data_IF_900726000793
#
_entry.id   IF_900726000793
#
_cell.length_a   1.000
_cell.length_b   1.000
_cell.length_c   1.000
_cell.angle_alpha   90.00
_cell.angle_beta   90.00
_cell.angle_gamma   90.00
#
_symmetry.space_group_name_H-M   'P 1'
#
loop_
_entity.id
_entity.type
_entity.pdbx_description
1 polymer ?
#
# COMPACT_ATOMS: atom_id res chain seq x y z
N UNK A 1 -9.34 18.80 31.81
CA UNK A 1 -8.34 19.78 30.76
C UNK A 1 -7.50 19.40 30.58
N UNK A 2 -5.69 19.60 31.84
CA UNK A 2 -4.18 19.31 31.20
C UNK A 2 -4.39 18.06 30.62
N UNK A 3 -5.45 16.86 31.31
CA UNK A 3 -5.06 15.05 31.01
C UNK A 3 -5.60 15.36 29.58
N UNK A 4 -6.60 15.65 29.01
CA UNK A 4 -7.34 16.11 27.50
C UNK A 4 -7.22 16.74 26.78
N UNK A 5 -6.12 17.78 27.15
CA UNK A 5 -5.30 18.75 25.92
C UNK A 5 -4.08 17.94 25.45
N UNK A 6 -3.22 16.80 26.39
CA UNK A 6 -2.14 16.64 26.60
C UNK A 6 -2.63 15.27 25.47
N UNK A 7 -3.67 14.82 25.71
CA UNK A 7 -3.99 13.40 25.24
C UNK A 7 -4.50 14.01 23.59
N UNK A 8 -5.24 14.85 23.49
CA UNK A 8 -5.54 15.37 21.88
C UNK A 8 -4.30 16.16 21.28
N UNK A 9 -3.23 16.27 22.23
CA UNK A 9 -2.03 17.31 21.27
C UNK A 9 -1.33 15.82 21.17
N UNK A 10 -1.06 14.21 22.22
CA UNK A 10 -0.55 13.16 21.76
C UNK A 10 -1.08 12.84 20.23
N UNK A 11 -2.99 12.51 20.09
CA UNK A 11 -3.40 12.24 18.97
C UNK A 11 -3.06 13.01 17.59
N UNK A 12 -2.92 14.55 18.17
CA UNK A 12 -2.84 15.01 16.85
C UNK A 12 -1.12 14.80 16.36
N UNK A 13 -0.61 14.76 17.45
CA UNK A 13 0.82 14.25 16.96
C UNK A 13 1.38 12.75 16.15
N UNK A 14 0.45 12.17 16.70
CA UNK A 14 0.27 10.84 15.97
C UNK A 14 -0.08 10.53 14.77
N UNK A 15 -1.28 11.79 14.37
CA UNK A 15 -1.97 11.44 13.16
C UNK A 15 -1.23 12.66 12.10
N UNK A 16 -0.32 13.65 12.67
CA UNK A 16 0.73 13.97 12.23
C UNK A 16 2.17 14.54 12.67
N UNK A 17 3.02 13.41 12.24
CA UNK A 17 4.31 13.50 13.25
C UNK A 17 4.52 15.10 12.60
N UNK A 18 5.48 15.52 13.47
CA UNK A 18 6.75 16.48 13.31
C UNK A 18 7.59 16.12 12.40
N UNK A 19 7.77 16.83 11.46
CA UNK A 19 8.73 17.03 9.99
C UNK A 19 10.15 16.70 11.30
N UNK A 20 10.94 15.58 11.11
CA UNK A 20 12.12 15.86 11.40
C UNK A 20 12.95 16.43 10.36
N UNK A 21 13.30 17.66 10.98
CA UNK A 21 13.77 18.34 9.89
C UNK A 21 15.57 17.98 9.94
N UNK A 22 16.41 18.02 8.88
CA UNK A 22 16.18 18.75 7.61
C UNK A 22 15.97 18.67 6.26
N UNK A 23 15.36 17.81 5.66
CA UNK A 23 15.09 17.33 4.74
C UNK A 23 13.73 17.87 4.05
N UNK A 24 12.97 17.97 4.64
CA UNK A 24 11.54 18.23 3.89
C UNK A 24 11.73 20.00 3.31
N UNK A 25 11.68 20.10 2.05
CA UNK A 25 11.49 21.07 1.17
C UNK A 25 9.97 21.51 0.39
N UNK A 26 9.79 22.35 0.65
CA UNK A 26 8.55 23.16 -0.86
C UNK A 26 8.97 22.46 -2.01
N UNK A 27 7.31 21.65 -2.64
CA UNK A 27 7.68 21.72 -3.80
C UNK A 27 7.89 20.01 -4.02
N UNK A 28 8.59 19.70 -4.98
CA UNK A 28 8.21 18.23 -5.57
C UNK A 28 9.74 17.62 -4.80
N UNK A 29 8.86 16.40 -4.27
CA UNK A 29 10.09 15.16 -3.43
C UNK A 29 9.95 14.09 -4.12
N UNK A 30 10.87 13.17 -3.47
CA UNK A 30 10.43 11.32 -3.35
C UNK A 30 10.61 11.10 -1.75
N UNK A 31 9.51 10.38 -1.48
CA UNK A 31 9.12 9.98 0.10
C UNK A 31 10.76 8.90 0.57
N UNK A 32 10.93 9.12 1.23
CA UNK A 32 11.59 8.23 2.04
C UNK A 32 11.28 8.12 3.98
N UNK A 33 11.88 7.26 4.59
CA UNK A 33 11.20 6.90 5.51
C UNK A 33 11.57 7.87 6.85
N UNK A 34 12.02 8.91 6.52
CA UNK A 34 12.30 10.32 8.01
C UNK A 34 11.34 11.02 7.59
N UNK A 35 10.40 10.92 6.44
CA UNK A 35 9.61 12.17 5.90
C UNK A 35 8.37 11.94 7.00
N UNK A 36 7.75 12.96 7.53
CA UNK A 36 6.47 12.92 8.33
C UNK A 36 5.31 12.52 7.33
N UNK A 37 5.38 12.70 6.34
CA UNK A 37 4.24 11.83 5.87
C UNK A 37 4.37 10.30 5.26
N UNK A 38 5.49 9.78 5.59
CA UNK A 38 5.86 8.22 5.22
C UNK A 38 4.78 7.29 6.42
N UNK A 39 4.26 6.57 5.45
CA UNK A 39 2.70 5.63 5.81
C UNK A 39 1.46 6.40 6.16
N UNK A 40 1.51 7.75 6.09
CA UNK A 40 0.56 8.58 6.01
C UNK A 40 -0.28 7.90 4.81
N UNK A 41 -1.69 8.63 5.37
CA UNK A 41 -2.79 8.86 3.80
C UNK A 41 -2.64 9.66 2.88
N UNK A 42 -2.87 9.56 1.85
CA UNK A 42 -3.00 10.91 1.15
C UNK A 42 -4.49 11.82 1.00
N UNK A 43 -4.71 12.50 1.19
CA UNK A 43 -6.27 12.77 1.47
C UNK A 43 -7.13 13.33 0.54
N UNK A 44 -6.20 13.01 -0.94
CA UNK A 44 -6.54 13.26 -2.03
C UNK A 44 -7.43 11.99 -2.77
N UNK A 45 -6.34 11.11 -2.57
CA UNK A 45 -6.47 9.82 -3.60
C UNK A 45 -6.79 8.20 -2.51
N UNK A 46 -6.74 8.52 -1.13
CA UNK A 46 -6.55 7.49 0.03
C UNK A 46 -5.17 6.63 -0.03
N UNK A 47 -4.39 7.08 -1.06
CA UNK A 47 -3.29 6.28 -0.72
C UNK A 47 -2.40 6.12 0.04
N UNK A 48 -1.48 5.22 0.45
CA UNK A 48 -0.35 5.26 1.63
C UNK A 48 0.55 6.00 0.66
N UNK A 49 1.56 6.73 1.22
CA UNK A 49 2.87 7.66 0.56
C UNK A 49 3.59 6.22 1.28
N UNK A 50 4.59 5.30 0.16
CA UNK A 50 5.50 4.46 0.09
C UNK A 50 6.82 5.05 -0.07
N UNK A 51 7.92 4.24 0.32
CA UNK A 51 9.50 4.65 -0.27
C UNK A 51 9.46 4.87 -1.52
N UNK A 52 9.95 6.04 -2.43
CA UNK A 52 10.26 6.15 -3.63
C UNK A 52 9.12 6.75 -4.75
N UNK A 53 7.89 7.34 -3.56
CA UNK A 53 6.66 7.85 -4.38
C UNK A 53 7.53 9.29 -4.59
N UNK A 54 7.05 9.47 -5.77
CA UNK A 54 7.45 10.83 -6.14
C UNK A 54 5.99 12.02 -6.08
N UNK A 55 5.93 13.03 -4.89
CA UNK A 55 5.14 13.55 -4.25
C UNK A 55 5.43 15.57 -4.54
N UNK A 56 4.03 15.72 -3.99
CA UNK A 56 4.67 17.63 -4.22
C UNK A 56 3.84 17.96 -2.95
N UNK A 57 4.74 18.64 -1.95
CA UNK A 57 4.87 18.48 -0.65
C UNK A 57 4.33 20.21 -0.89
N UNK A 58 3.21 20.72 0.22
CA UNK A 58 3.12 21.62 0.38
C UNK A 58 3.09 22.03 2.10
N UNK A 59 4.19 22.93 2.26
CA UNK A 59 4.73 23.19 3.60
C UNK A 59 3.79 24.20 4.64
N UNK A 60 2.81 25.36 4.07
CA UNK A 60 1.91 26.28 4.39
C UNK A 60 1.42 25.27 4.79
N UNK A 61 0.26 24.65 3.77
CA UNK A 61 -0.85 24.62 4.12
C UNK A 61 -0.60 22.63 4.37
N UNK A 62 0.75 22.50 5.12
CA UNK A 62 0.74 21.07 5.32
C UNK A 62 -0.03 20.03 4.88
N UNK A 63 0.46 19.88 3.19
CA UNK A 63 -0.57 18.59 2.69
C UNK A 63 0.59 18.25 1.75
N UNK A 64 0.81 16.99 1.81
CA UNK A 64 1.67 16.12 0.99
C UNK A 64 0.16 15.26 -0.72
N UNK A 65 0.70 15.52 -1.85
CA UNK A 65 0.32 14.59 -3.09
C UNK A 65 1.11 14.07 -3.58
N UNK A 66 0.43 12.37 -4.37
CA UNK A 66 1.45 11.68 -5.04
C UNK A 66 1.80 12.24 -6.70
N UNK A 67 1.98 12.49 -6.90
CA UNK A 67 2.93 12.43 -8.48
C UNK A 67 2.82 11.60 -9.58
N UNK A 68 2.35 10.43 -8.97
CA UNK A 68 2.58 9.50 -9.84
C UNK A 68 1.44 9.03 -10.62
N UNK A 69 1.88 8.99 -12.23
CA UNK A 69 0.44 9.01 -12.89
C UNK A 69 -0.25 7.42 -12.97
N UNK A 70 -1.56 7.63 -12.67
CA UNK A 70 -2.61 6.56 -12.42
C UNK A 70 -3.14 6.69 -11.17
N UNK A 71 -2.50 7.15 -10.50
CA UNK A 71 -3.19 7.83 -9.42
C UNK A 71 -4.34 8.95 -9.23
N UNK A 72 -5.18 9.01 -8.81
CA UNK A 72 -6.53 9.55 -8.74
C UNK A 72 -6.01 11.46 -8.48
N UNK A 73 -4.70 11.78 -7.55
CA UNK A 73 -4.33 13.02 -7.47
C UNK A 73 -3.69 13.52 -7.80
N UNK A 74 -2.75 12.58 -8.99
CA UNK A 74 -1.63 13.13 -10.12
C UNK A 74 -2.19 13.95 -11.02
N UNK A 75 -3.33 13.34 -11.59
CA UNK A 75 -4.09 13.89 -12.70
C UNK A 75 -3.17 13.28 -13.99
N UNK A 76 -4.17 12.58 -14.53
CA UNK A 76 -3.63 12.25 -15.84
C UNK A 76 -3.76 10.49 -15.94
N UNK A 77 -4.07 9.58 -16.92
CA UNK A 77 -3.83 8.69 -17.03
C UNK A 77 -2.43 8.04 -16.89
N UNK A 78 -2.41 6.54 -16.22
CA UNK A 78 -1.26 5.84 -15.81
C UNK A 78 -0.44 5.27 -16.94
N UNK A 79 0.59 6.38 -17.42
CA UNK A 79 1.72 5.83 -18.80
C UNK A 79 1.52 3.77 -18.59
N UNK A 80 0.83 3.42 -19.62
CA UNK A 80 1.27 1.76 -19.66
C UNK A 80 2.76 1.86 -20.03
N UNK A 81 3.26 0.84 -19.46
CA UNK A 81 4.49 0.45 -19.50
C UNK A 81 5.07 -0.09 -21.00
N UNK A 82 6.24 -0.01 -21.34
CA UNK A 82 6.58 -0.43 -22.84
C UNK A 82 6.52 -1.74 -22.92
N UNK A 83 6.05 -2.54 -24.26
CA UNK A 83 6.36 -4.09 -24.28
C UNK A 83 7.53 -4.83 -23.56
N UNK A 84 8.98 -4.07 -23.67
CA UNK A 84 9.89 -4.52 -23.09
C UNK A 84 9.84 -4.53 -21.29
N UNK A 85 9.33 -3.41 -20.92
CA UNK A 85 8.99 -3.77 -19.42
C UNK A 85 7.72 -4.79 -18.97
N UNK A 86 6.58 -4.77 -19.63
CA UNK A 86 5.80 -5.74 -19.48
C UNK A 86 6.18 -7.17 -19.42
N UNK A 87 7.37 -7.03 -20.36
CA UNK A 87 7.31 -8.47 -20.52
C UNK A 87 8.54 -8.71 -19.35
N UNK A 88 9.67 -7.98 -19.53
CA UNK A 88 10.39 -8.09 -17.73
C UNK A 88 10.26 -8.40 -16.89
N UNK A 89 8.94 -7.69 -16.90
CA UNK A 89 8.14 -8.06 -15.63
C UNK A 89 7.30 -9.02 -15.46
N UNK A 90 6.53 -9.41 -16.46
CA UNK A 90 5.96 -10.88 -16.52
C UNK A 90 7.16 -12.22 -16.35
N UNK A 91 8.25 -11.94 -16.60
CA UNK A 91 9.41 -13.06 -16.97
C UNK A 91 9.63 -13.04 -15.27
N UNK A 92 10.05 -11.72 -14.59
CA UNK A 92 10.29 -11.99 -13.31
C UNK A 92 9.21 -12.38 -12.43
N UNK A 93 8.32 -12.15 -12.88
CA UNK A 93 6.65 -12.58 -11.76
C UNK A 93 6.56 -13.77 -11.86
N UNK A 94 7.05 -14.92 -13.28
CA UNK A 94 6.99 -15.86 -13.53
C UNK A 94 8.09 -17.09 -12.67
N UNK A 95 9.19 -16.14 -13.17
CA UNK A 95 10.20 -16.77 -12.23
C UNK A 95 10.55 -16.67 -10.88
N UNK A 96 9.40 -16.02 -9.90
CA UNK A 96 9.87 -15.63 -8.97
C UNK A 96 9.28 -16.81 -7.80
N UNK A 97 10.33 -16.78 -6.69
CA UNK A 97 10.12 -17.91 -6.03
C UNK A 97 8.19 -18.31 -5.08
N UNK A 98 8.08 -19.37 -5.21
CA UNK A 98 6.85 -19.96 -4.57
C UNK A 98 5.50 -19.78 -5.60
N UNK A 99 5.15 -20.99 -6.13
CA UNK A 99 4.18 -20.99 -6.84
C UNK A 99 2.56 -20.64 -5.57
N UNK A 100 2.45 -19.26 -5.96
CA UNK A 100 1.18 -19.28 -4.83
C UNK A 100 0.16 -18.38 -6.04
N UNK A 101 -0.93 -17.96 -6.03
CA UNK A 101 -2.43 -17.95 -6.46
C UNK A 101 -1.84 -15.93 -6.26
N UNK A 102 -1.69 -15.49 -7.70
CA UNK A 102 -1.81 -13.92 -7.62
C UNK A 102 -2.81 -13.14 -8.03
N UNK A 103 -3.39 -12.57 -7.60
CA UNK A 103 -4.26 -11.85 -8.48
C UNK A 103 -3.68 -10.41 -8.66
N UNK A 104 -3.90 -9.81 -10.02
CA UNK A 104 -3.20 -8.09 -10.49
C UNK A 104 -4.70 -7.61 -10.11
N UNK A 105 -4.37 -6.66 -9.66
CA UNK A 105 -5.76 -5.77 -8.82
C UNK A 105 -5.60 -4.74 -10.27
N UNK A 106 -7.29 -4.59 -10.72
CA UNK A 106 -7.68 -4.00 -11.45
C UNK A 106 -8.72 -2.70 -10.80
N UNK A 107 -8.55 -1.66 -11.09
CA UNK A 107 -8.56 -0.37 -10.75
C UNK A 107 -9.88 -0.23 -10.36
N UNK A 108 -10.81 -0.76 -10.44
CA UNK A 108 -12.14 -1.21 -10.02
C UNK A 108 -12.34 -2.29 -8.50
N UNK A 109 -11.06 -2.79 -8.33
CA UNK A 109 -11.09 -3.45 -7.23
C UNK A 109 -11.72 -2.92 -5.85
N UNK A 110 -12.12 -3.99 -5.01
CA UNK A 110 -12.55 -2.83 -3.87
C UNK A 110 -11.46 -3.14 -2.80
N UNK A 111 -10.32 -3.61 -2.89
CA UNK A 111 -8.88 -3.21 -2.28
C UNK A 111 -8.09 -2.35 -2.69
N UNK A 112 -8.72 -1.94 -3.52
CA UNK A 112 -7.90 -0.26 -3.92
C UNK A 112 -8.38 0.93 -3.26
N UNK A 113 -7.92 1.83 -2.86
CA UNK A 113 -8.46 3.10 -2.42
C UNK A 113 -9.11 4.30 -3.35
N UNK A 114 -10.17 4.09 -3.32
CA UNK A 114 -10.99 5.46 -4.08
C UNK A 114 -11.61 6.78 -3.50
N UNK A 115 -11.38 7.92 -4.47
CA UNK A 115 -11.77 8.84 -3.72
C UNK A 115 -13.22 8.63 -3.29
N UNK A 116 -14.02 8.70 -1.65
CA UNK A 116 -15.41 9.32 -1.43
C UNK A 116 -15.93 7.75 -1.07
N UNK A 117 -15.20 6.72 -1.28
CA UNK A 117 -15.12 5.30 -0.52
C UNK A 117 -15.63 5.33 0.88
N UNK A 118 -16.65 4.72 1.46
CA UNK A 118 -17.81 4.98 2.52
C UNK A 118 -16.84 4.29 3.44
N UNK A 119 -16.31 3.08 2.99
CA UNK A 119 -15.48 2.55 3.96
C UNK A 119 -14.00 2.52 3.73
N UNK A 120 -13.00 2.57 3.99
CA UNK A 120 -11.24 2.29 4.04
C UNK A 120 -10.94 1.17 3.62
N UNK A 121 -9.97 1.49 2.47
CA UNK A 121 -9.71 0.39 1.57
C UNK A 121 -8.92 -0.71 2.89
N UNK A 122 -8.71 -1.85 2.09
CA UNK A 122 -7.68 -3.08 3.45
C UNK A 122 -6.35 -2.15 2.64
N UNK A 123 -5.77 -2.58 3.39
CA UNK A 123 -4.32 -2.50 3.42
C UNK A 123 -3.25 -4.00 3.23
N UNK A 124 -2.00 -3.97 2.81
CA UNK A 124 -1.54 -5.14 3.23
C UNK A 124 -1.44 -5.42 4.72
N UNK A 125 -1.06 -6.49 4.93
CA UNK A 125 -1.19 -7.44 5.98
C UNK A 125 0.17 -7.23 7.04
N UNK A 126 1.41 -6.72 5.92
CA UNK A 126 2.80 -7.12 6.77
C UNK A 126 3.49 -5.69 6.35
N UNK A 127 3.15 -4.87 5.15
CA UNK A 127 4.14 -3.26 5.10
C UNK A 127 2.63 -2.29 5.52
N UNK A 128 1.15 -2.72 5.97
CA UNK A 128 0.26 -1.76 5.99
C UNK A 128 0.19 -0.73 5.10
N UNK A 129 0.87 -0.97 3.73
CA UNK A 129 0.26 -0.04 3.06
C UNK A 129 -0.82 -0.01 2.04
N UNK A 130 -1.80 0.50 1.54
CA UNK A 130 -2.90 0.37 0.76
C UNK A 130 -2.53 -0.11 -0.85
N UNK A 131 -3.29 -0.95 -1.30
CA UNK A 131 -2.91 -0.99 -2.54
C UNK A 131 -3.27 -0.15 -3.39
N UNK A 132 -2.27 -0.69 -4.91
CA UNK A 132 -2.79 0.24 -5.97
C UNK A 132 -3.19 -0.41 -7.55
N UNK A 133 -3.62 -0.12 -8.29
CA UNK A 133 -4.16 -0.61 -9.14
C UNK A 133 -2.97 -1.32 -10.29
N UNK A 134 -2.60 -2.37 -10.55
CA UNK A 134 -1.82 -3.16 -11.64
C UNK A 134 -1.16 -3.97 -10.68
N UNK A 135 -1.04 -3.59 -9.37
CA UNK A 135 -0.30 -4.35 -8.53
C UNK A 135 -0.85 -5.84 -8.38
N UNK A 136 0.39 -7.04 -8.34
CA UNK A 136 0.08 -8.04 -7.98
C UNK A 136 -0.13 -8.26 -6.20
N UNK A 137 -0.68 -9.31 -5.80
CA UNK A 137 -0.90 -9.58 -4.43
C UNK A 137 -1.77 -10.86 -4.37
N UNK A 138 -0.86 -11.56 -3.28
CA UNK A 138 -1.51 -13.00 -2.58
C UNK A 138 -2.92 -12.54 -1.71
N UNK A 139 -3.80 -13.12 -1.99
CA UNK A 139 -5.13 -12.92 -1.15
C UNK A 139 -5.09 -14.39 -0.55
N UNK A 140 -5.77 -13.94 0.95
CA UNK A 140 -5.77 -15.27 1.18
C UNK A 140 -6.61 -16.34 0.88
N UNK A 141 -6.12 -17.67 1.04
CA UNK A 141 -7.01 -18.82 0.22
C UNK A 141 -7.98 -19.16 1.42
N UNK A 142 -7.83 -18.58 2.99
CA UNK A 142 -8.63 -19.10 3.86
C UNK A 142 -10.33 -19.41 3.86
N UNK A 143 -10.44 -18.13 3.01
CA UNK A 143 -12.37 -18.01 2.62
C UNK A 143 -12.41 -17.42 1.17
N UNK A 144 -12.05 -17.75 0.44
CA UNK A 144 -12.32 -17.14 -1.10
C UNK A 144 -13.64 -16.88 -0.97
N UNK A 145 -14.78 -17.58 -0.84
CA UNK A 145 -15.92 -17.38 -0.44
C UNK A 145 -16.57 -16.09 0.19
N UNK A 146 -15.83 -15.79 1.18
CA UNK A 146 -16.06 -14.91 2.41
C UNK A 146 -15.52 -12.99 2.12
N UNK A 147 -16.24 -12.43 1.32
CA UNK A 147 -15.48 -10.98 1.33
C UNK A 147 -14.82 -10.44 2.29
N UNK A 148 -15.41 -10.56 3.63
CA UNK A 148 -14.73 -10.00 4.90
C UNK A 148 -13.37 -10.57 5.02
N UNK A 149 -12.95 -12.13 4.19
CA UNK A 149 -11.68 -12.36 4.34
C UNK A 149 -10.96 -11.87 2.76
N UNK A 150 -10.54 -10.33 2.61
CA UNK A 150 -10.56 -9.99 2.19
C UNK A 150 -9.02 -9.42 1.82
N UNK A 151 -8.03 -9.96 2.93
CA UNK A 151 -6.58 -9.87 3.54
C UNK A 151 -5.98 -10.01 2.36
N UNK A 152 -5.09 -9.50 2.29
CA UNK A 152 -3.88 -9.75 1.02
C UNK A 152 -2.66 -9.20 1.55
N UNK A 153 -1.65 -9.52 0.76
CA UNK A 153 -0.15 -9.48 1.23
C UNK A 153 0.25 -8.85 -0.50
N UNK A 154 1.09 -7.94 -0.67
CA UNK A 154 2.08 -7.37 -2.27
C UNK A 154 2.91 -8.69 -2.53
N UNK A 155 2.81 -8.74 -3.64
CA UNK A 155 3.88 -9.84 -3.86
C UNK A 155 3.99 -9.12 -5.29
N UNK A 156 4.66 -8.31 -5.76
CA UNK A 156 5.16 -7.41 -6.50
C UNK A 156 6.45 -7.39 -7.08
N UNK A 157 7.40 -8.22 -7.26
CA UNK A 157 8.81 -7.42 -7.40
C UNK A 157 9.42 -6.91 -8.64
N UNK A 158 8.69 -6.77 -9.43
CA UNK A 158 8.83 -5.94 -10.43
C UNK A 158 8.67 -4.50 -9.98
N UNK A 159 7.50 -4.48 -8.88
CA UNK A 159 7.83 -2.88 -8.14
C UNK A 159 8.28 -2.85 -6.85
N UNK A 160 9.24 -4.10 -6.61
CA UNK A 160 9.93 -4.08 -5.24
C UNK A 160 9.17 -4.69 -4.03
N UNK A 161 7.75 -5.11 -4.26
CA UNK A 161 6.81 -4.68 -3.49
C UNK A 161 7.14 -6.54 -3.07
N UNK A 162 7.95 -7.11 -2.05
CA UNK A 162 8.04 -8.79 -1.36
C UNK A 162 7.73 -9.14 -0.36
N UNK A 163 6.44 -8.42 -0.12
CA UNK A 163 5.90 -8.48 1.79
C UNK A 163 5.77 -10.40 1.57
N UNK A 164 4.83 -10.76 0.72
CA UNK A 164 4.95 -12.35 1.03
C UNK A 164 5.82 -12.96 1.12
N UNK A 165 6.88 -12.90 0.62
CA UNK A 165 8.23 -13.73 0.58
C UNK A 165 9.17 -13.32 2.09
N UNK A 166 8.80 -12.72 2.81
CA UNK A 166 8.98 -12.00 4.06
C UNK A 166 8.24 -12.05 4.99
N UNK A 167 7.00 -12.59 5.00
CA UNK A 167 5.85 -13.03 5.58
C UNK A 167 5.56 -14.67 5.89
N UNK A 168 5.92 -15.59 4.74
CA UNK A 168 5.90 -17.04 4.12
C UNK A 168 7.00 -17.09 3.01
N UNK A 169 8.60 -17.51 3.83
CA UNK A 169 9.37 -17.57 2.98
C UNK A 169 8.87 -18.95 2.35
N UNK A 170 8.77 -19.95 2.97
CA UNK A 170 8.69 -21.52 2.34
C UNK A 170 6.95 -21.28 1.57
N UNK A 171 6.28 -20.13 1.17
CA UNK A 171 4.90 -20.19 1.00
C UNK A 171 4.26 -21.05 1.08
N UNK A 172 4.37 -21.66 2.35
CA UNK A 172 2.72 -22.27 2.94
C UNK A 172 2.01 -21.45 4.15
N UNK A 173 1.20 -21.17 3.68
CA UNK A 173 0.10 -20.64 4.64
C UNK A 173 -0.14 -21.37 5.64
N UNK A 174 0.19 -21.88 6.84
CA UNK A 174 -0.20 -22.36 7.77
C UNK A 174 -1.01 -21.85 8.60
N UNK A 175 -1.14 -20.16 8.84
CA UNK A 175 -1.82 -19.56 9.74
C UNK A 175 -3.02 -19.03 9.21
N UNK A 176 -4.05 -18.87 9.18
CA UNK A 176 -4.65 -16.88 8.21
C UNK A 176 -4.28 -16.05 9.22
N UNK A 177 -3.47 -15.14 8.12
CA UNK A 177 -3.39 -13.52 8.76
C UNK A 177 -4.48 -12.74 9.39
N UNK A 178 -6.19 -13.13 9.06
CA UNK A 178 -7.11 -12.32 9.41
C UNK A 178 -7.71 -13.10 10.69
N UNK A 179 -8.00 -14.00 10.48
CA UNK A 179 -8.59 -14.94 11.82
C UNK A 179 -7.58 -15.27 12.84
N UNK A 180 -6.42 -15.75 12.34
CA UNK A 180 -5.53 -16.03 13.43
C UNK A 180 -5.42 -17.51 13.44
N UNK A 181 -6.59 -18.41 13.11
CA UNK A 181 -6.54 -19.88 13.05
C UNK A 181 -5.70 -20.68 12.35
N UNK A 182 -5.26 -22.14 12.07
CA UNK A 182 -4.14 -22.90 11.17
C UNK A 182 -5.36 -22.83 9.88
N UNK A 183 -5.08 -22.62 8.74
CA UNK A 183 -5.83 -22.84 7.12
C UNK A 183 -5.72 -24.79 7.35
N UNK A 184 -7.18 -25.05 7.60
CA UNK A 184 -7.64 -26.22 7.99
C UNK A 184 -7.05 -26.50 6.58
N UNK A 185 -6.61 -27.82 6.26
CA UNK A 185 -6.94 -27.85 4.78
C UNK A 185 -8.24 -28.48 4.30
N UNK A 186 -8.59 -27.49 3.09
CA UNK A 186 -9.57 -27.66 2.58
C UNK A 186 -9.50 -28.78 1.31
N UNK A 187 -10.14 -30.12 1.62
CA UNK A 187 -10.24 -30.54 0.67
C UNK A 187 -11.39 -30.64 -0.17
#
# INVERSE_FOLDING_TARGET
>A
MRIEEELTRGIEAGLAPAPSEPETREGRAVTVPSHWWFNLVCHTCGHTFRRGDAVLVDLAARTVRHLEPGLDCAGGPGTEPSATVAEFASGLQDGWPASVPLVRLAKDDWRVPRPGQRHPAPRCRYCAHTFRPGEHVVVCPCRIEDPACGAAVHRDPARGLSCWERWQPDGVVAICPVAKTKVTDHD
#
